data_IF_863177028291
#
_entry.id   IF_863177028291
#
_cell.length_a   1.000
_cell.length_b   1.000
_cell.length_c   1.000
_cell.angle_alpha   90.00
_cell.angle_beta   90.00
_cell.angle_gamma   90.00
#
_symmetry.space_group_name_H-M   'P 1'
#
loop_
_entity.id
_entity.type
_entity.pdbx_description
1 polymer ?
#
# COMPACT_ATOMS: atom_id res chain seq x y z
N UNK A 1 -4.76 -40.59 10.51
CA UNK A 1 -4.01 -40.38 9.77
C UNK A 1 -4.61 -39.26 9.08
N UNK A 2 -3.96 -38.09 9.67
CA UNK A 2 -5.32 -37.26 10.24
C UNK A 2 -4.35 -35.87 8.62
N UNK A 3 -5.51 -35.62 7.91
CA UNK A 3 -5.57 -35.20 6.92
C UNK A 3 -4.86 -33.87 6.92
N UNK A 4 -3.40 -33.54 6.36
CA UNK A 4 -3.07 -32.26 6.36
C UNK A 4 -3.84 -31.34 5.13
N UNK A 5 -4.15 -32.19 4.17
CA UNK A 5 -5.25 -31.47 3.01
C UNK A 5 -6.28 -30.87 3.56
N UNK A 6 -7.10 -30.82 4.46
CA UNK A 6 -7.79 -30.18 5.48
C UNK A 6 -7.86 -28.72 6.07
N UNK A 7 -6.87 -28.53 5.81
CA UNK A 7 -6.42 -27.08 6.69
C UNK A 7 -5.86 -26.02 5.54
N UNK A 8 -5.63 -26.71 4.20
CA UNK A 8 -5.50 -26.21 3.35
C UNK A 8 -7.05 -25.81 2.60
N UNK A 9 -7.08 -24.23 2.86
CA UNK A 9 -8.12 -23.37 2.07
C UNK A 9 -7.65 -22.62 0.80
N UNK A 10 -8.29 -23.69 -0.09
CA UNK A 10 -8.01 -23.13 -1.36
C UNK A 10 -8.87 -22.49 -2.38
N UNK A 11 -10.11 -22.16 -1.61
CA UNK A 11 -10.83 -21.07 -1.51
C UNK A 11 -11.24 -19.84 -1.08
N UNK A 12 -9.78 -19.30 -0.22
CA UNK A 12 -9.60 -18.09 -0.12
C UNK A 12 -9.04 -17.45 -1.56
N UNK A 13 -10.66 -17.16 -2.24
CA UNK A 13 -10.74 -15.87 -3.07
C UNK A 13 -10.10 -15.18 -1.66
N UNK A 14 -9.24 -14.09 -2.00
CA UNK A 14 -9.25 -13.08 -1.07
C UNK A 14 -10.63 -12.97 -1.17
N UNK A 15 -11.10 -12.56 -0.28
CA UNK A 15 -12.23 -12.02 0.27
C UNK A 15 -11.50 -10.14 0.60
N UNK A 16 -11.29 -9.57 -0.79
CA UNK A 16 -11.72 -8.19 -0.76
C UNK A 16 -13.40 -8.16 -0.92
N UNK A 17 -13.54 -8.16 0.37
CA UNK A 17 -14.59 -7.62 1.11
C UNK A 17 -14.55 -6.39 0.74
N UNK A 18 -15.17 -6.41 -0.44
CA UNK A 18 -16.07 -5.45 -0.72
C UNK A 18 -17.51 -5.15 -0.12
N UNK A 19 -16.92 -4.96 1.28
CA UNK A 19 -17.75 -4.30 1.93
C UNK A 19 -17.85 -2.86 1.13
N UNK A 20 -18.93 -2.48 0.56
CA UNK A 20 -19.88 -1.48 -0.33
C UNK A 20 -20.75 -0.78 1.09
N UNK A 21 -20.20 -1.44 2.34
CA UNK A 21 -20.62 -0.41 3.94
C UNK A 21 -20.06 1.27 3.01
N UNK A 22 -20.67 2.17 2.90
CA UNK A 22 -20.20 3.34 2.86
C UNK A 22 -19.77 3.82 3.91
N UNK A 23 -18.75 3.37 4.47
CA UNK A 23 -17.52 3.88 5.29
C UNK A 23 -17.20 5.06 5.51
N UNK A 24 -17.82 6.20 6.22
CA UNK A 24 -17.49 7.66 6.00
C UNK A 24 -16.11 7.59 6.71
N UNK A 25 -15.34 7.74 6.01
CA UNK A 25 -13.42 8.16 6.29
C UNK A 25 -13.78 9.35 7.50
N UNK A 26 -13.03 8.85 8.62
CA UNK A 26 -12.74 10.14 9.39
C UNK A 26 -12.53 11.20 8.82
N UNK A 27 -13.05 12.32 9.30
CA UNK A 27 -12.42 13.81 8.98
C UNK A 27 -11.08 14.16 8.87
N UNK A 28 -10.55 14.69 7.89
CA UNK A 28 -9.15 15.49 7.51
C UNK A 28 -8.47 13.77 7.02
N UNK A 29 -8.89 12.57 6.99
CA UNK A 29 -8.15 11.60 6.48
C UNK A 29 -7.88 11.67 4.95
N UNK A 30 -8.76 12.12 3.60
CA UNK A 30 -8.71 12.50 2.26
C UNK A 30 -7.52 13.71 2.34
N UNK A 31 -7.59 14.43 3.47
CA UNK A 31 -6.21 15.46 3.60
C UNK A 31 -4.99 14.66 3.60
N UNK A 32 -5.23 14.25 4.68
CA UNK A 32 -3.77 13.51 4.78
C UNK A 32 -3.50 12.38 3.89
N UNK A 33 -4.02 11.70 3.14
CA UNK A 33 -4.27 11.10 1.85
C UNK A 33 -3.23 11.55 0.70
N UNK A 34 -3.93 12.58 0.68
CA UNK A 34 -3.33 13.94 -0.24
C UNK A 34 -1.96 14.28 -0.08
N UNK A 35 -1.61 14.69 1.05
CA UNK A 35 -0.49 14.98 1.68
C UNK A 35 0.64 13.75 1.51
N UNK A 36 0.35 12.51 1.39
CA UNK A 36 1.20 11.25 1.56
C UNK A 36 1.44 11.30 -0.01
N UNK A 37 0.08 11.30 -0.67
CA UNK A 37 0.33 11.30 -2.26
C UNK A 37 1.50 12.26 -2.65
N UNK A 38 1.72 13.45 -2.41
CA UNK A 38 1.90 14.36 -2.80
C UNK A 38 3.79 14.60 -2.55
N UNK A 39 3.42 13.93 -1.18
CA UNK A 39 5.18 13.79 -0.54
C UNK A 39 5.87 12.72 -1.54
N UNK A 40 4.84 11.41 -1.78
CA UNK A 40 5.60 11.02 -2.46
C UNK A 40 6.08 10.50 -3.78
N UNK A 41 5.33 11.71 -4.31
CA UNK A 41 5.61 12.27 -5.60
C UNK A 41 6.76 13.22 -6.01
N UNK A 42 6.75 14.02 -4.69
CA UNK A 42 8.09 14.81 -4.47
C UNK A 42 9.54 13.84 -4.23
N UNK A 43 8.96 12.57 -3.55
CA UNK A 43 10.24 12.09 -3.00
C UNK A 43 10.63 12.97 -1.45
N UNK A 44 9.52 13.39 -0.76
CA UNK A 44 9.56 13.84 0.54
C UNK A 44 9.73 12.49 1.62
N UNK A 45 10.67 11.54 1.88
CA UNK A 45 10.30 10.42 2.92
C UNK A 45 9.75 10.55 4.04
N UNK A 46 10.39 12.16 5.26
CA UNK A 46 10.38 12.35 5.94
C UNK A 46 8.70 12.58 5.87
N UNK A 47 7.89 13.09 5.22
CA UNK A 47 6.62 13.69 4.86
C UNK A 47 5.24 12.51 4.49
N UNK A 48 5.97 11.74 4.51
CA UNK A 48 5.56 10.35 3.63
C UNK A 48 5.24 9.58 5.37
N UNK A 49 6.37 9.67 5.73
CA UNK A 49 6.35 8.82 6.66
C UNK A 49 5.60 9.33 8.26
N UNK A 50 5.82 11.01 8.21
CA UNK A 50 5.16 11.57 9.26
C UNK A 50 3.02 11.38 8.70
N UNK A 51 2.80 11.01 7.63
CA UNK A 51 1.99 11.57 6.77
C UNK A 51 0.78 9.56 7.43
N UNK A 52 1.83 9.01 6.85
CA UNK A 52 1.03 7.45 7.10
C UNK A 52 1.31 7.27 8.62
N UNK A 53 1.91 7.26 9.78
CA UNK A 53 1.57 7.56 10.98
C UNK A 53 0.75 8.12 11.33
N UNK A 54 -0.03 9.18 10.44
CA UNK A 54 -1.28 10.01 11.39
C UNK A 54 -2.33 9.19 10.94
N UNK A 55 -2.01 8.45 9.28
CA UNK A 55 -3.06 7.64 8.87
C UNK A 55 -3.47 6.52 9.78
N UNK A 56 -2.24 5.83 10.44
CA UNK A 56 -2.20 4.50 11.53
C UNK A 56 -3.01 4.90 12.55
N UNK A 57 -3.02 6.25 13.08
CA UNK A 57 -3.56 7.23 13.84
C UNK A 57 -5.04 7.88 13.95
N UNK A 58 -5.11 7.80 12.73
CA UNK A 58 -6.64 7.91 12.60
C UNK A 58 -7.42 6.52 12.89
N UNK A 59 -8.13 6.48 13.77
CA UNK A 59 -9.06 5.18 14.48
C UNK A 59 -10.06 4.78 13.25
N UNK A 60 -9.56 4.37 12.37
CA UNK A 60 -10.24 3.41 11.89
C UNK A 60 -11.30 2.37 12.36
N UNK A 61 -12.25 2.17 11.95
CA UNK A 61 -13.13 1.05 12.59
C UNK A 61 -12.56 -0.23 12.72
N UNK A 62 -12.89 -1.12 13.62
CA UNK A 62 -12.42 -2.91 12.81
C UNK A 62 -12.92 -2.92 11.55
N UNK A 63 -11.91 -3.43 10.80
CA UNK A 63 -12.43 -3.51 9.40
C UNK A 63 -12.01 -2.34 8.24
N UNK A 64 -11.75 -1.30 8.47
CA UNK A 64 -10.82 -0.17 7.94
C UNK A 64 -9.92 -0.39 7.44
N UNK A 65 -9.68 -0.73 6.43
CA UNK A 65 -7.83 -0.77 5.69
C UNK A 65 -7.58 0.18 5.07
N UNK A 66 -7.90 1.33 5.07
CA UNK A 66 -7.61 2.81 4.94
C UNK A 66 -6.61 2.81 4.44
N UNK A 67 -5.36 2.67 5.11
CA UNK A 67 -3.94 2.85 5.09
C UNK A 67 -3.50 1.83 3.47
N UNK A 68 -4.53 0.83 3.29
CA UNK A 68 -4.08 -0.09 2.22
C UNK A 68 -4.14 0.43 1.27
N UNK A 69 -4.91 1.36 1.29
CA UNK A 69 -5.66 1.88 -0.12
C UNK A 69 -5.15 3.23 -0.75
N UNK A 70 -4.56 4.29 0.87
CA UNK A 70 -3.86 5.33 0.68
C UNK A 70 -2.17 4.62 0.78
N UNK A 71 -1.97 3.40 0.48
CA UNK A 71 -0.41 3.16 0.35
C UNK A 71 -0.38 2.93 -1.16
N UNK A 72 -1.34 1.93 -1.79
CA UNK A 72 -1.10 1.27 -2.95
C UNK A 72 -0.97 2.87 -3.81
N UNK A 73 -1.40 3.83 -3.65
CA UNK A 73 -1.99 4.86 -4.54
C UNK A 73 -0.54 6.07 -4.45
N UNK A 74 -0.04 5.87 -3.06
CA UNK A 74 1.55 6.73 -2.91
C UNK A 74 2.61 6.01 -3.43
N UNK A 75 2.24 4.48 -3.18
CA UNK A 75 3.51 3.13 -4.17
C UNK A 75 3.82 3.89 -5.12
N UNK A 76 2.20 3.47 -5.96
CA UNK A 76 2.29 3.38 -7.36
C UNK A 76 2.92 5.05 -8.14
N UNK A 77 2.48 6.54 -7.42
CA UNK A 77 3.12 7.52 -7.56
C UNK A 77 4.59 7.51 -7.22
N UNK A 78 4.80 7.21 -6.08
CA UNK A 78 6.45 6.74 -5.76
C UNK A 78 7.25 5.93 -7.27
N UNK A 79 6.45 4.62 -7.82
CA UNK A 79 7.35 4.27 -8.20
C UNK A 79 7.32 4.64 -9.95
N UNK A 80 5.86 5.54 -10.15
CA UNK A 80 6.07 6.01 -11.03
C UNK A 80 6.99 7.00 -11.63
N UNK A 81 7.35 7.83 -10.43
CA UNK A 81 8.01 9.27 -10.25
C UNK A 81 9.60 8.39 -9.96
N UNK A 82 9.85 7.31 -9.92
CA UNK A 82 11.52 6.69 -9.45
C UNK A 82 11.75 7.01 -8.22
N UNK A 83 11.06 7.16 -7.09
CA UNK A 83 11.42 7.67 -5.74
C UNK A 83 11.54 6.34 -5.67
N UNK A 84 12.93 5.93 -4.99
CA UNK A 84 13.58 4.24 -4.91
C UNK A 84 13.25 4.53 -2.93
N UNK A 85 13.71 5.49 -2.44
CA UNK A 85 13.82 5.77 -1.09
C UNK A 85 12.48 5.78 -0.99
N UNK A 86 11.43 6.15 -0.73
CA UNK A 86 9.80 6.21 -0.65
C UNK A 86 9.11 4.77 -1.33
N UNK A 87 9.52 4.46 -2.15
CA UNK A 87 9.05 2.55 -2.49
C UNK A 87 9.75 2.27 -1.21
N UNK A 88 10.98 2.09 -1.39
CA UNK A 88 11.36 0.93 0.04
C UNK A 88 10.94 1.16 1.40
N UNK A 89 10.38 2.19 1.36
CA UNK A 89 10.09 2.75 3.12
C UNK A 89 8.32 2.48 3.17
N UNK A 90 7.64 2.63 1.77
CA UNK A 90 6.50 2.14 1.69
C UNK A 90 6.28 0.64 1.89
N UNK A 91 7.11 -0.33 1.26
CA UNK A 91 7.31 -1.69 1.13
C UNK A 91 7.71 -2.16 2.53
N UNK A 92 8.61 -1.43 3.40
CA UNK A 92 8.64 -1.40 4.78
C UNK A 92 7.78 -1.30 5.57
N UNK A 93 6.80 -0.75 5.69
CA UNK A 93 5.65 -0.84 6.00
C UNK A 93 4.34 -1.31 5.63
N UNK A 94 4.94 -2.78 5.08
CA UNK A 94 3.76 -3.70 4.57
C UNK A 94 2.99 -3.04 3.80
N UNK A 95 2.59 -2.48 2.81
CA UNK A 95 1.67 -1.96 1.43
C UNK A 95 1.99 -3.14 0.74
N UNK A 96 1.03 -3.48 -0.04
CA UNK A 96 0.83 -4.50 -0.68
C UNK A 96 1.57 -4.61 -2.00
N UNK A 97 2.21 -4.99 -2.70
CA UNK A 97 2.52 -5.23 -4.36
C UNK A 97 1.38 -5.98 -5.22
N UNK A 98 0.55 -4.83 -5.78
CA UNK A 98 0.17 -4.93 -6.79
C UNK A 98 0.75 -4.91 -8.06
N UNK A 99 0.05 -6.10 -9.26
CA UNK A 99 0.25 -6.08 -10.73
C UNK A 99 0.74 -4.52 -11.29
N UNK A 100 0.05 -3.47 -10.55
CA UNK A 100 0.48 -2.29 -11.43
C UNK A 100 1.43 -1.51 -10.89
N UNK A 101 1.72 -1.66 -9.80
CA UNK A 101 3.23 -1.05 -9.48
C UNK A 101 4.32 -2.21 -10.40
N UNK A 102 4.29 -3.30 -10.07
CA UNK A 102 4.87 -3.96 -11.15
C UNK A 102 5.09 -3.59 -12.41
N UNK A 103 3.83 -3.24 -13.66
CA UNK A 103 3.75 -2.97 -14.46
C UNK A 103 5.06 -1.30 -14.53
N UNK A 104 3.93 -0.33 -13.88
CA UNK A 104 5.17 0.94 -13.78
C UNK A 104 6.58 0.88 -13.74
N UNK A 105 7.05 -0.09 -13.17
CA UNK A 105 8.88 -0.03 -12.51
C UNK A 105 9.26 -0.63 -14.12
N UNK A 106 8.31 -1.87 -14.53
CA UNK A 106 8.51 -2.69 -15.74
C UNK A 106 8.83 -1.20 -17.00
N UNK A 107 8.10 -0.62 -17.09
CA UNK A 107 7.82 0.02 -18.11
C UNK A 107 8.52 1.45 -18.05
N UNK A 108 9.05 1.88 -16.62
CA UNK A 108 10.35 2.96 -16.32
C UNK A 108 11.72 2.30 -16.57
N UNK A 109 11.98 0.66 -17.13
CA UNK A 109 12.69 -0.24 -16.80
C UNK A 109 13.98 0.30 -15.42
N UNK A 110 12.56 0.45 -14.40
CA UNK A 110 13.45 0.44 -12.83
C UNK A 110 14.17 -0.83 -12.58
N UNK A 111 15.62 -1.48 -12.51
CA UNK A 111 15.64 -2.78 -12.44
C UNK A 111 15.54 -2.25 -10.16
N UNK A 112 15.70 -1.31 -9.51
CA UNK A 112 16.20 -1.52 -8.54
C UNK A 112 14.80 -1.34 -8.08
N UNK A 113 13.48 -0.92 -8.21
CA UNK A 113 12.31 -1.04 -7.81
C UNK A 113 11.75 -2.53 -7.75
N UNK A 114 12.27 -3.09 -9.28
CA UNK A 114 11.79 -4.35 -8.98
C UNK A 114 12.54 -5.30 -8.40
N UNK A 115 13.81 -5.32 -8.33
CA UNK A 115 14.55 -5.64 -6.92
C UNK A 115 13.80 -5.73 -5.56
N UNK A 116 13.48 -4.13 -5.32
CA UNK A 116 13.05 -3.62 -4.25
C UNK A 116 11.51 -5.14 -4.00
N UNK A 117 10.28 -4.91 -5.05
CA UNK A 117 9.49 -5.49 -4.74
C UNK A 117 9.39 -7.11 -5.04
N UNK A 118 10.90 -7.66 -5.55
CA UNK A 118 11.20 -8.92 -5.47
C UNK A 118 11.30 -9.55 -4.21
N UNK A 119 12.21 -8.38 -3.33
CA UNK A 119 12.22 -8.76 -1.98
C UNK A 119 11.49 -8.57 -0.59
N UNK A 120 10.53 -7.80 -1.11
CA UNK A 120 9.18 -7.56 -0.01
C UNK A 120 7.68 -8.17 -0.36
N UNK A 121 7.57 -8.37 -1.58
CA UNK A 121 7.04 -9.05 -2.40
C UNK A 121 6.43 -10.89 -2.10
#
# INVERSE_FOLDING_TARGET
>A
MDSILEQLDFDATCDLILTNDAQIPPPGYYDVVVQVEEAAAQGKLLAVMEAFATLRCMKAEPGQCLTISAGSCSLYIAVKNGRKEVVESLLAEGVPVGPNHAMVATLNKDTAVLELFLKYG
#
